data_IF_108090712568
#
_entry.id   IF_108090712568
#
_cell.length_a   1.000
_cell.length_b   1.000
_cell.length_c   1.000
_cell.angle_alpha   90.00
_cell.angle_beta   90.00
_cell.angle_gamma   90.00
#
_symmetry.space_group_name_H-M   'P 1'
#
loop_
_entity.id
_entity.type
_entity.pdbx_description
1 polymer ?
#
# COMPACT_ATOMS: atom_id res chain seq x y z
N UNK A 1 0.55 24.89 -4.35
CA UNK A 1 1.09 24.54 -3.32
C UNK A 1 0.96 23.01 -3.33
N UNK A 2 -0.39 22.74 -3.40
CA UNK A 2 -0.74 21.38 -2.61
C UNK A 2 -0.62 20.15 -3.80
N UNK A 3 -1.05 20.96 -5.36
CA UNK A 3 -0.35 19.94 -6.33
C UNK A 3 0.95 19.71 -6.52
N UNK A 4 1.87 20.52 -6.03
CA UNK A 4 3.30 20.09 -5.94
C UNK A 4 3.58 19.19 -4.85
N UNK A 5 2.48 19.46 -3.63
CA UNK A 5 3.15 18.57 -2.48
C UNK A 5 2.17 17.19 -2.94
N UNK A 6 1.22 17.07 -3.37
CA UNK A 6 0.36 15.56 -4.04
C UNK A 6 1.58 15.19 -5.31
N UNK A 7 2.41 15.46 -5.45
CA UNK A 7 3.25 15.40 -6.46
C UNK A 7 4.18 14.49 -5.86
N UNK A 8 4.94 15.45 -4.87
CA UNK A 8 6.06 14.38 -4.37
C UNK A 8 5.72 13.19 -3.43
N UNK A 9 4.57 13.81 -2.86
CA UNK A 9 3.98 11.82 -2.29
C UNK A 9 3.55 11.37 -2.76
N UNK A 10 3.57 11.43 -3.86
CA UNK A 10 3.32 10.41 -5.29
C UNK A 10 4.98 9.78 -5.42
N UNK A 11 5.66 10.33 -5.63
CA UNK A 11 7.10 9.56 -5.96
C UNK A 11 7.43 8.96 -4.46
N UNK A 12 6.94 9.38 -3.20
CA UNK A 12 7.10 9.30 -2.44
C UNK A 12 6.52 7.47 -1.79
N UNK A 13 5.37 7.26 -2.67
CA UNK A 13 4.67 6.67 -2.45
C UNK A 13 5.34 5.21 -2.36
N UNK A 14 6.29 5.07 -3.14
CA UNK A 14 6.65 3.71 -3.11
C UNK A 14 7.77 2.75 -2.72
N UNK A 15 7.38 3.20 -0.98
CA UNK A 15 8.44 2.79 -0.33
C UNK A 15 7.99 1.28 0.07
N UNK A 16 6.20 1.19 0.07
CA UNK A 16 6.16 -0.33 -0.18
C UNK A 16 6.63 -1.13 -0.79
N UNK A 17 7.13 -0.75 -2.06
CA UNK A 17 7.58 -1.82 -3.07
C UNK A 17 8.99 -1.70 -2.61
N UNK A 18 10.08 -0.76 -2.34
CA UNK A 18 11.25 -0.48 -1.76
C UNK A 18 11.30 -1.67 -0.51
N UNK A 19 10.28 -1.53 0.14
CA UNK A 19 10.50 -2.51 1.26
C UNK A 19 10.37 -3.84 1.23
N UNK A 20 9.45 -3.92 -0.05
CA UNK A 20 9.30 -5.76 -0.23
C UNK A 20 10.40 -5.93 -1.31
N UNK A 21 11.26 -5.42 -2.11
CA UNK A 21 12.11 -5.71 -2.73
C UNK A 21 13.75 -6.06 -1.30
N UNK A 22 13.91 -5.07 -0.80
CA UNK A 22 14.92 -5.68 0.47
C UNK A 22 14.46 -6.80 1.09
N UNK A 23 12.79 -6.98 1.58
CA UNK A 23 12.95 -8.48 2.37
C UNK A 23 13.52 -9.36 1.33
N UNK A 24 12.95 -9.10 0.38
CA UNK A 24 12.85 -10.31 -1.13
C UNK A 24 14.50 -10.89 -1.33
N UNK A 25 15.13 -9.84 -1.15
CA UNK A 25 16.60 -9.63 -1.48
C UNK A 25 17.64 -10.26 -0.65
N UNK A 26 17.34 -10.22 0.77
CA UNK A 26 18.56 -9.86 1.98
C UNK A 26 17.89 -11.02 2.65
N UNK A 27 16.47 -11.50 2.78
CA UNK A 27 16.26 -12.99 3.51
C UNK A 27 15.73 -14.17 2.58
N UNK A 28 16.16 -15.11 3.16
CA UNK A 28 15.97 -16.29 3.22
C UNK A 28 14.59 -16.76 2.97
N UNK A 29 14.37 -17.94 1.60
CA UNK A 29 13.27 -18.60 1.52
C UNK A 29 12.48 -19.09 2.19
N UNK A 30 12.71 -19.69 3.51
CA UNK A 30 12.33 -20.21 4.55
C UNK A 30 11.69 -19.34 5.89
N UNK A 31 12.39 -18.84 5.46
CA UNK A 31 11.81 -17.36 6.18
C UNK A 31 10.88 -15.93 6.27
N UNK A 32 11.08 -15.95 4.57
CA UNK A 32 10.75 -14.98 3.94
C UNK A 32 8.83 -14.18 3.91
N UNK A 33 8.08 -15.37 4.21
CA UNK A 33 6.59 -15.17 4.69
C UNK A 33 6.53 -14.65 5.58
N UNK A 34 7.50 -14.74 6.61
CA UNK A 34 7.69 -14.66 7.97
C UNK A 34 7.39 -13.11 7.83
N UNK A 35 8.76 -12.70 7.09
CA UNK A 35 9.06 -11.23 7.74
C UNK A 35 7.91 -10.13 6.27
N UNK A 36 7.17 -10.76 5.60
CA UNK A 36 6.22 -10.47 5.24
C UNK A 36 4.64 -10.04 5.50
N UNK A 37 4.83 -11.26 6.52
CA UNK A 37 3.66 -10.91 7.27
C UNK A 37 4.40 -10.02 8.44
N UNK A 38 5.56 -9.54 8.77
CA UNK A 38 6.11 -8.24 9.84
C UNK A 38 5.70 -6.81 9.06
N UNK A 39 6.03 -7.17 7.79
CA UNK A 39 5.55 -5.93 6.96
C UNK A 39 4.11 -5.59 6.93
N UNK A 40 3.56 -6.16 6.76
CA UNK A 40 1.50 -6.25 6.56
C UNK A 40 1.46 -5.84 8.04
N UNK A 41 1.70 -6.57 9.51
CA UNK A 41 1.52 -6.48 10.52
C UNK A 41 1.67 -4.61 10.50
N UNK A 42 3.36 -3.94 10.27
CA UNK A 42 3.52 -2.96 10.80
C UNK A 42 2.82 -1.93 9.33
N UNK A 43 2.22 -2.49 8.50
CA UNK A 43 1.59 -1.49 7.51
C UNK A 43 0.07 -1.32 8.44
N UNK A 44 -0.56 -2.33 8.82
CA UNK A 44 -1.60 -2.04 9.75
C UNK A 44 -2.00 -1.51 10.73
N UNK A 45 -0.85 -1.34 11.63
CA UNK A 45 -0.66 -1.07 12.69
C UNK A 45 -0.69 0.54 12.60
N UNK A 46 0.90 0.84 11.65
CA UNK A 46 -0.10 2.41 10.58
C UNK A 46 -0.99 2.83 10.33
N UNK A 47 -1.89 1.84 9.59
CA UNK A 47 -3.04 2.81 9.02
C UNK A 47 -4.84 2.75 10.25
N UNK A 48 -4.10 2.32 11.86
CA UNK A 48 -4.94 2.34 12.76
C UNK A 48 -4.18 3.55 13.23
N UNK A 49 -3.05 3.75 13.80
CA UNK A 49 -2.01 4.57 14.36
C UNK A 49 -2.71 6.33 13.97
N UNK A 50 -2.19 6.27 12.48
CA UNK A 50 -1.98 7.37 11.53
C UNK A 50 -3.36 8.17 11.99
N UNK A 51 -4.59 7.60 11.47
CA UNK A 51 -5.96 8.37 11.96
C UNK A 51 -6.21 9.06 13.02
N UNK A 52 -5.76 7.94 13.95
CA UNK A 52 -5.71 7.97 15.81
C UNK A 52 -4.91 9.52 15.85
N UNK A 53 -3.42 8.86 15.48
CA UNK A 53 -3.11 10.62 16.33
C UNK A 53 -3.24 11.64 15.19
N UNK A 54 -3.38 11.42 14.31
CA UNK A 54 -3.66 12.64 13.10
C UNK A 54 -5.21 13.58 13.62
N UNK A 55 -5.93 12.41 14.04
CA UNK A 55 -6.92 13.24 14.48
C UNK A 55 -7.34 13.85 15.50
N UNK A 56 -6.34 13.63 16.58
CA UNK A 56 -5.64 13.96 18.14
C UNK A 56 -4.60 15.24 18.02
N UNK A 57 -3.61 15.57 16.50
CA UNK A 57 -2.92 16.09 16.55
C UNK A 57 -4.04 17.62 16.08
N UNK A 58 -4.98 16.66 15.08
CA UNK A 58 -5.61 17.41 13.93
C UNK A 58 -6.23 18.78 15.30
N UNK A 59 -6.90 18.46 16.23
CA UNK A 59 -7.88 19.28 16.52
C UNK A 59 -7.11 20.93 16.78
N UNK A 60 -5.85 21.09 16.67
CA UNK A 60 -5.44 22.59 17.29
C UNK A 60 -4.99 23.03 16.15
N UNK A 61 -4.47 22.10 15.07
CA UNK A 61 -5.13 23.03 13.58
C UNK A 61 -4.37 21.98 12.52
N UNK A 62 -4.97 22.42 11.35
CA UNK A 62 -4.94 21.01 10.73
C UNK A 62 -4.27 21.15 9.59
N UNK A 63 -2.86 22.16 10.21
CA UNK A 63 -1.20 21.79 9.43
C UNK A 63 -0.22 20.77 10.44
N UNK A 64 -0.64 20.55 11.87
CA UNK A 64 0.08 20.44 12.44
C UNK A 64 0.08 18.55 12.60
N UNK A 65 -0.59 18.09 12.08
CA UNK A 65 -0.84 16.34 11.61
C UNK A 65 0.52 16.30 10.37
N UNK A 66 0.41 17.10 9.50
CA UNK A 66 1.52 16.87 8.31
C UNK A 66 2.42 17.54 8.99
N UNK A 67 3.33 18.24 10.09
CA UNK A 67 3.96 18.69 10.30
C UNK A 67 4.85 17.06 11.42
N UNK A 68 3.84 16.42 11.79
CA UNK A 68 4.30 15.25 12.94
C UNK A 68 4.14 14.41 11.20
N UNK A 69 3.74 14.15 11.01
CA UNK A 69 4.11 13.23 9.75
C UNK A 69 5.43 13.37 8.54
N UNK A 70 6.13 14.81 8.64
CA UNK A 70 7.35 15.13 8.49
C UNK A 70 8.21 14.79 9.25
N UNK A 71 8.02 14.77 10.37
CA UNK A 71 9.00 14.67 11.52
C UNK A 71 9.08 12.93 12.00
N UNK A 72 8.27 12.33 11.40
CA UNK A 72 8.03 10.47 11.57
C UNK A 72 8.92 10.05 10.64
N UNK A 73 8.78 10.93 9.17
CA UNK A 73 8.97 10.39 8.00
C UNK A 73 11.01 11.14 8.27
N UNK A 74 11.23 11.80 8.14
CA UNK A 74 12.52 12.41 8.84
C UNK A 74 13.42 11.01 10.03
N UNK A 75 12.86 10.65 10.92
CA UNK A 75 13.29 9.64 11.68
C UNK A 75 13.36 8.66 11.01
N UNK A 76 12.12 7.79 10.25
CA UNK A 76 12.67 6.76 9.46
C UNK A 76 13.76 6.92 8.32
N UNK A 77 13.97 8.05 7.78
CA UNK A 77 15.03 8.54 7.49
C UNK A 77 16.23 8.05 7.74
N UNK A 78 16.40 8.97 8.51
CA UNK A 78 17.61 8.43 9.57
C UNK A 78 18.05 7.56 10.03
N UNK A 79 17.16 6.77 10.68
CA UNK A 79 16.92 5.20 11.35
C UNK A 79 17.78 4.52 9.72
N UNK A 80 17.19 4.62 8.35
CA UNK A 80 16.98 3.89 7.55
C UNK A 80 18.90 4.17 7.26
N UNK A 81 19.12 4.96 7.33
CA UNK A 81 20.57 5.81 6.67
C UNK A 81 21.60 4.86 7.70
N UNK A 82 21.20 5.17 9.28
CA UNK A 82 21.85 4.36 10.12
C UNK A 82 21.98 2.76 10.25
N UNK A 83 20.49 2.40 10.04
CA UNK A 83 20.56 1.10 9.88
C UNK A 83 21.50 0.51 8.79
N UNK A 84 21.03 0.82 7.46
CA UNK A 84 21.11 0.14 6.37
C UNK A 84 22.56 1.19 5.53
N UNK A 85 23.58 1.65 6.24
CA UNK A 85 24.87 2.57 5.99
C UNK A 85 25.71 1.99 4.87
N UNK A 86 25.61 0.47 4.55
CA UNK A 86 26.29 -0.24 3.64
C UNK A 86 25.35 -1.47 2.78
N UNK A 87 24.39 -1.39 2.28
CA UNK A 87 24.35 -2.54 1.21
C UNK A 87 24.95 -2.06 0.21
N UNK A 88 25.91 -2.86 0.50
CA UNK A 88 26.77 -2.81 -1.06
C UNK A 88 25.88 -3.31 -2.10
N UNK A 89 25.29 -1.65 -2.82
CA UNK A 89 25.23 -2.28 -4.49
C UNK A 89 26.01 -3.03 -4.98
N UNK A 90 25.04 -4.60 -5.13
CA UNK A 90 26.14 -5.19 -5.92
C UNK A 90 26.05 -4.69 -7.05
N UNK A 91 27.13 -4.06 -7.84
CA UNK A 91 27.15 -3.69 -8.96
C UNK A 91 26.03 -3.84 -9.65
N UNK A 92 25.00 -2.68 -10.29
CA UNK A 92 24.19 -3.39 -11.21
C UNK A 92 24.68 -3.57 -12.00
N UNK A 93 24.42 -5.41 -12.53
CA UNK A 93 25.31 -5.96 -13.21
C UNK A 93 24.53 -5.46 -14.78
N UNK A 94 25.52 -4.57 -14.94
CA UNK A 94 25.40 -4.10 -16.55
C UNK A 94 24.22 -4.94 -17.42
N UNK A 95 23.05 -5.02 -16.99
CA UNK A 95 21.95 -5.89 -17.90
C UNK A 95 21.54 -4.79 -18.64
N UNK A 96 22.18 -4.38 -19.35
CA UNK A 96 23.05 -4.38 -20.80
C UNK A 96 22.95 -6.16 -20.65
N UNK A 97 21.70 -6.64 -20.82
CA UNK A 97 20.84 -6.97 -21.43
C UNK A 97 21.00 -5.86 -22.89
N UNK A 98 21.53 -6.03 -23.46
CA UNK A 98 21.23 -5.84 -24.89
C UNK A 98 19.86 -5.45 -24.78
N UNK A 99 18.95 -4.32 -25.04
CA UNK A 99 18.03 -4.47 -25.65
C UNK A 99 18.06 -5.17 -26.76
N UNK A 100 18.54 -6.34 -26.60
CA UNK A 100 18.39 -7.40 -28.11
C UNK A 100 17.16 -7.42 -28.22
N UNK A 101 16.77 -7.18 -29.44
CA UNK A 101 15.62 -6.42 -30.38
C UNK A 101 14.56 -7.87 -29.85
N UNK A 102 13.79 -7.80 -28.60
CA UNK A 102 12.41 -8.83 -28.45
C UNK A 102 12.24 -9.05 -29.67
N UNK A 103 12.48 -10.37 -30.07
CA UNK A 103 11.79 -10.42 -32.01
C UNK A 103 10.08 -10.23 -31.61
N UNK A 104 9.83 -9.01 -32.37
CA UNK A 104 8.68 -9.18 -32.60
C UNK A 104 8.15 -10.28 -33.47
N UNK A 105 8.40 -11.65 -32.69
CA UNK A 105 8.13 -12.60 -33.22
C UNK A 105 6.50 -12.10 -33.48
N UNK A 106 6.23 -12.30 -35.14
CA UNK A 106 4.94 -11.88 -35.70
C UNK A 106 4.03 -13.13 -35.30
N UNK A 107 3.75 -13.71 -34.17
CA UNK A 107 2.92 -15.03 -33.63
C UNK A 107 1.05 -14.51 -33.79
N UNK A 108 1.29 -13.97 -34.57
CA UNK A 108 -0.11 -14.44 -35.55
C UNK A 108 -0.68 -15.56 -35.38
N UNK A 109 -1.29 -16.06 -34.46
CA UNK A 109 -2.44 -17.15 -34.25
C UNK A 109 -3.10 -17.03 -32.71
N UNK A 110 -3.66 -16.57 -32.29
CA UNK A 110 -4.79 -17.26 -31.83
C UNK A 110 -4.66 -18.06 -30.03
N UNK A 111 -4.06 -17.46 -29.65
CA UNK A 111 -4.65 -17.66 -27.65
C UNK A 111 -4.62 -16.25 -27.23
N UNK A 112 -3.46 -15.61 -27.63
CA UNK A 112 -3.93 -14.20 -26.22
C UNK A 112 -5.27 -13.44 -26.56
N UNK A 113 -6.03 -13.93 -27.43
CA UNK A 113 -7.17 -12.71 -27.90
C UNK A 113 -8.38 -13.37 -27.24
N UNK A 114 -8.87 -14.70 -26.67
CA UNK A 114 -10.22 -15.12 -26.11
C UNK A 114 -9.62 -15.01 -24.19
N UNK A 115 -8.23 -14.95 -24.03
CA UNK A 115 -8.09 -14.13 -22.26
C UNK A 115 -8.18 -12.68 -22.10
N UNK A 116 -8.18 -12.14 -23.25
CA UNK A 116 -8.08 -10.59 -22.68
C UNK A 116 -9.23 -10.02 -22.79
N UNK A 117 -10.47 -10.77 -23.14
CA UNK A 117 -11.98 -10.22 -22.85
C UNK A 117 -12.47 -10.76 -21.13
N UNK A 118 -11.99 -11.91 -20.68
CA UNK A 118 -12.47 -11.57 -19.39
C UNK A 118 -11.18 -10.87 -18.36
N UNK A 119 -10.27 -10.91 -18.75
CA UNK A 119 -9.17 -10.07 -18.27
C UNK A 119 -9.08 -8.40 -18.28
N UNK A 120 -10.30 -7.94 -19.02
CA UNK A 120 -10.76 -6.68 -19.67
C UNK A 120 -11.68 -6.48 -18.41
N UNK A 121 -12.93 -7.31 -18.30
CA UNK A 121 -13.64 -7.50 -17.49
C UNK A 121 -13.31 -7.86 -16.03
N UNK A 122 -12.64 -8.58 -16.18
CA UNK A 122 -11.96 -8.11 -14.31
C UNK A 122 -11.43 -6.78 -13.88
N UNK A 123 -10.20 -6.36 -14.89
CA UNK A 123 -10.08 -5.05 -14.71
C UNK A 123 -10.96 -3.68 -14.44
N UNK A 124 -11.90 -4.06 -15.49
CA UNK A 124 -12.96 -3.07 -15.50
C UNK A 124 -13.85 -2.91 -14.05
N UNK A 125 -14.14 -4.53 -13.53
CA UNK A 125 -14.44 -4.95 -12.29
C UNK A 125 -13.99 -4.21 -10.77
N UNK A 126 -12.68 -4.55 -11.16
CA UNK A 126 -11.78 -4.30 -9.78
C UNK A 126 -11.55 -2.84 -9.91
N UNK A 127 -11.53 -2.38 -11.26
CA UNK A 127 -11.48 -0.85 -11.01
C UNK A 127 -12.70 0.29 -10.45
N UNK A 128 -13.81 -0.83 -10.88
CA UNK A 128 -15.21 -0.04 -10.30
C UNK A 128 -15.33 -0.60 -8.59
N UNK A 129 -14.94 -1.55 -8.52
CA UNK A 129 -14.73 -2.17 -6.84
C UNK A 129 -14.03 -0.96 -6.12
N UNK A 130 -12.79 -0.81 -6.84
CA UNK A 130 -11.97 0.03 -6.07
C UNK A 130 -12.51 1.80 -6.00
N UNK A 131 -12.99 1.87 -7.07
CA UNK A 131 -13.49 3.29 -7.00
C UNK A 131 -14.45 3.57 -5.95
N UNK A 132 -15.54 2.41 -5.84
CA UNK A 132 -16.60 2.63 -4.80
C UNK A 132 -16.11 2.75 -3.08
N UNK A 133 -14.70 2.06 -3.33
CA UNK A 133 -14.12 2.00 -2.56
C UNK A 133 -13.37 3.33 -1.57
N UNK A 134 -13.37 4.17 -2.60
CA UNK A 134 -12.08 5.40 -2.40
C UNK A 134 -13.17 6.47 -2.38
N UNK A 135 -13.99 6.69 -2.81
CA UNK A 135 -15.51 7.90 -2.49
C UNK A 135 -15.98 7.94 -0.92
N UNK A 136 -16.19 6.97 -0.20
CA UNK A 136 -16.19 7.17 0.84
C UNK A 136 -15.11 7.64 2.11
N UNK A 137 -13.99 7.05 1.46
CA UNK A 137 -12.60 7.33 2.06
C UNK A 137 -12.51 8.95 1.88
N UNK A 138 -12.98 9.35 1.01
CA UNK A 138 -12.58 10.89 0.73
C UNK A 138 -13.89 12.02 0.74
N UNK A 139 -14.92 11.50 1.13
CA UNK A 139 -16.34 12.07 1.63
C UNK A 139 -16.65 11.87 3.44
N UNK A 140 -15.80 11.09 3.75
CA UNK A 140 -16.30 10.53 5.34
C UNK A 140 -16.11 11.75 6.08
N UNK A 141 -15.33 12.57 6.26
CA UNK A 141 -14.63 13.84 7.07
C UNK A 141 -16.10 14.69 6.57
N UNK A 142 -15.65 15.08 5.42
CA UNK A 142 -16.90 16.39 5.17
C UNK A 142 -18.16 16.16 5.29
N UNK A 143 -18.83 14.41 5.09
CA UNK A 143 -20.52 14.31 5.87
C UNK A 143 -20.15 14.06 7.45
N UNK A 144 -19.41 13.79 8.28
CA UNK A 144 -19.43 13.65 9.39
C UNK A 144 -19.14 14.46 9.99
N UNK A 145 -18.55 15.98 9.40
CA UNK A 145 -18.45 16.96 9.78
C UNK A 145 -19.79 17.58 9.45
N UNK A 146 -20.19 18.14 8.13
CA UNK A 146 -21.57 18.61 8.45
C UNK A 146 -23.39 17.93 8.70
N UNK A 147 -23.08 16.64 9.06
CA UNK A 147 -24.38 15.85 8.84
C UNK A 147 -24.00 15.81 11.03
N UNK A 148 -23.02 15.35 11.36
CA UNK A 148 -23.14 15.34 12.98
C UNK A 148 -22.07 16.34 13.30
N UNK A 149 -21.32 17.12 13.19
CA UNK A 149 -20.96 18.26 13.95
C UNK A 149 -19.73 17.63 14.53
N UNK A 150 -19.55 16.31 14.00
CA UNK A 150 -18.31 15.76 14.60
C UNK A 150 -16.91 16.61 14.38
N UNK A 151 -16.31 16.74 15.45
CA UNK A 151 -14.79 17.25 15.52
C UNK A 151 -13.71 16.35 14.86
N UNK A 152 -12.58 16.92 14.44
CA UNK A 152 -11.38 16.05 14.19
C UNK A 152 -10.83 15.05 14.85
N UNK A 153 -11.07 14.86 16.25
CA UNK A 153 -10.92 13.63 17.18
C UNK A 153 -12.20 12.45 16.60
N UNK A 154 -13.26 12.85 16.74
CA UNK A 154 -14.19 12.06 16.19
C UNK A 154 -14.39 11.18 15.11
N UNK A 155 -14.00 12.28 13.71
CA UNK A 155 -13.83 11.78 12.81
C UNK A 155 -12.02 10.72 12.83
N UNK A 156 -11.27 11.01 13.42
CA UNK A 156 -10.02 10.50 13.38
C UNK A 156 -10.09 9.10 14.26
N UNK A 157 -10.80 9.14 15.22
CA UNK A 157 -11.14 7.60 16.11
C UNK A 157 -12.40 6.89 15.26
N UNK A 158 -13.34 7.20 14.02
CA UNK A 158 -13.95 6.51 13.53
C UNK A 158 -13.18 5.94 12.61
N UNK A 159 -12.69 6.70 11.62
CA UNK A 159 -11.02 6.28 10.81
C UNK A 159 -10.16 5.23 11.64
N UNK A 160 -9.68 5.32 12.45
CA UNK A 160 -8.81 4.22 13.23
C UNK A 160 -9.65 3.41 13.15
N UNK A 161 -11.09 3.15 13.47
CA UNK A 161 -12.05 2.27 13.93
C UNK A 161 -12.66 1.34 12.81
N UNK A 162 -12.45 2.10 11.29
CA UNK A 162 -12.23 1.24 10.01
C UNK A 162 -11.72 0.79 9.55
N UNK A 163 -10.23 1.36 10.00
CA UNK A 163 -8.60 0.47 10.02
C UNK A 163 -8.36 -0.23 10.59
N UNK A 164 -9.06 -0.76 11.75
CA UNK A 164 -8.62 -2.07 12.46
C UNK A 164 -9.72 -2.88 12.18
N UNK A 165 -11.44 -2.60 11.50
CA UNK A 165 -12.07 -3.51 10.74
C UNK A 165 -11.26 -3.85 9.67
N UNK A 166 -11.11 -3.30 9.50
CA UNK A 166 -10.39 -3.53 7.66
C UNK A 166 -8.90 -5.01 8.16
N UNK A 167 -8.21 -4.36 8.77
CA UNK A 167 -7.31 -5.76 9.23
C UNK A 167 -7.53 -6.33 9.66
N UNK A 168 -8.82 -6.54 10.53
CA UNK A 168 -9.45 -7.94 11.13
C UNK A 168 -10.03 -8.57 9.97
N UNK A 169 -10.80 -8.03 9.22
CA UNK A 169 -11.30 -8.39 8.15
C UNK A 169 -10.19 -9.41 6.80
N UNK A 170 -9.28 -8.53 6.53
CA UNK A 170 -7.79 -8.86 5.74
C UNK A 170 -6.84 -10.27 7.19
N UNK A 171 -6.53 -10.19 7.50
CA UNK A 171 -6.35 -11.08 8.80
C UNK A 171 -7.08 -12.18 8.55
N UNK A 172 -8.23 -12.08 9.08
CA UNK A 172 -8.85 -13.41 9.82
C UNK A 172 -9.93 -13.93 8.53
N UNK A 173 -10.64 -12.77 8.12
CA UNK A 173 -11.30 -13.64 6.92
C UNK A 173 -10.89 -13.70 5.49
N UNK A 174 -10.04 -13.32 4.92
CA UNK A 174 -9.54 -13.12 4.05
C UNK A 174 -8.51 -14.62 3.87
N UNK A 175 -8.01 -14.39 5.31
CA UNK A 175 -7.07 -15.68 5.86
C UNK A 175 -7.33 -17.32 5.80
N UNK A 176 -8.76 -16.95 6.59
CA UNK A 176 -9.57 -18.02 6.53
C UNK A 176 -10.10 -18.58 5.56
N UNK A 177 -10.37 -17.71 4.36
CA UNK A 177 -11.16 -18.06 2.83
C UNK A 177 -9.96 -18.81 2.02
N UNK A 178 -8.84 -17.92 2.50
CA UNK A 178 -7.68 -18.44 1.64
C UNK A 178 -6.80 -19.57 2.01
N UNK A 179 -7.24 -20.08 3.38
CA UNK A 179 -6.75 -21.69 3.85
C UNK A 179 -8.05 -22.55 3.59
N UNK A 180 -8.78 -22.13 3.66
CA UNK A 180 -10.41 -23.20 2.80
C UNK A 180 -10.53 -23.23 1.34
N UNK A 181 -10.00 -22.80 0.56
CA UNK A 181 -10.25 -22.85 -0.96
C UNK A 181 -8.83 -23.47 -1.34
N UNK A 182 -8.28 -23.17 -0.31
CA UNK A 182 -6.50 -23.66 -0.99
C UNK A 182 -6.20 -25.11 -1.42
N UNK A 183 -7.74 -25.84 -0.71
CA UNK A 183 -7.33 -27.90 -0.90
C UNK A 183 -8.12 -27.92 -2.10
N UNK A 184 -8.80 -26.88 -2.71
CA UNK A 184 -9.70 -27.09 -4.18
C UNK A 184 -9.13 -26.62 -5.06
N UNK A 185 -8.04 -25.87 -5.38
CA UNK A 185 -7.29 -25.19 -6.46
C UNK A 185 -5.85 -25.75 -6.41
N UNK A 186 -5.46 -26.70 -6.58
CA UNK A 186 -4.11 -27.05 -6.89
C UNK A 186 -4.58 -27.02 -8.75
N UNK A 187 -3.61 -26.02 -9.18
CA UNK A 187 -3.20 -25.92 -10.33
C UNK A 187 -1.54 -26.36 -10.64
#
# INVERSE_FOLDING_TARGET
>A
MLYLGRMIAGISASTGAVAASMIADNTNATERTQWFGRLGAAFGAGSIAGPAIGGFIGQYSAHYPFIAAAILNGIALILVIMLFPHQKIAPIQDSSTDIAEIPLENSSKSTFIPIIKPVIFLLILFFTVQMIGQVPATLWVLFTEARFEWNTFNVGLSLAGLGLMHIFFQAFVAGYIASRYRNEVVF
#
